data_IF_237787384140
#
_entry.id   IF_237787384140
#
_cell.length_a   1.000
_cell.length_b   1.000
_cell.length_c   1.000
_cell.angle_alpha   90.00
_cell.angle_beta   90.00
_cell.angle_gamma   90.00
#
_symmetry.space_group_name_H-M   'P 1'
#
loop_
_entity.id
_entity.type
_entity.pdbx_description
1 polymer ?
#
# COMPACT_ATOMS: atom_id res chain seq x y z
N UNK A 1 3.43 14.69 -13.24
CA UNK A 1 1.81 14.42 -13.25
C UNK A 1 1.35 15.25 -12.50
N UNK A 2 0.11 16.18 -13.05
CA UNK A 2 -0.74 16.98 -11.31
C UNK A 2 -1.48 16.03 -10.23
N UNK A 3 -1.79 14.90 -11.03
CA UNK A 3 -2.61 13.94 -10.00
C UNK A 3 -1.62 13.62 -8.30
N UNK A 4 -0.18 13.74 -8.98
CA UNK A 4 0.99 13.48 -7.71
C UNK A 4 1.00 14.43 -6.85
N UNK A 5 0.49 15.81 -6.79
CA UNK A 5 0.39 17.10 -5.97
C UNK A 5 -0.84 17.30 -5.61
N UNK A 6 -1.96 16.71 -5.87
CA UNK A 6 -2.85 16.56 -5.16
C UNK A 6 -3.46 15.70 -3.51
N UNK A 7 -3.24 16.57 -3.03
CA UNK A 7 -3.39 15.69 -1.48
C UNK A 7 -4.57 14.95 -0.95
N UNK A 8 -6.01 15.14 -1.98
CA UNK A 8 -7.21 14.36 -1.85
C UNK A 8 -6.19 12.87 -2.75
N UNK A 9 -5.79 13.34 -3.88
CA UNK A 9 -5.67 11.79 -4.21
C UNK A 9 -4.85 10.73 -3.36
N UNK A 10 -3.71 11.71 -2.54
CA UNK A 10 -2.86 10.68 -1.60
C UNK A 10 -3.88 10.13 -0.36
N UNK A 11 -4.82 11.12 -0.24
CA UNK A 11 -5.51 10.56 1.03
C UNK A 11 -6.75 9.50 0.48
N UNK A 12 -7.13 10.04 -0.74
CA UNK A 12 -8.00 8.37 -1.35
C UNK A 12 -7.33 7.12 -1.13
N UNK A 13 -5.61 6.94 -2.01
CA UNK A 13 -5.40 6.02 -1.84
C UNK A 13 -5.07 5.28 -0.68
N UNK A 14 -4.55 5.89 0.57
CA UNK A 14 -4.15 5.65 1.86
C UNK A 14 -5.18 5.03 2.43
N UNK A 15 -6.70 5.36 2.28
CA UNK A 15 -7.78 4.85 2.76
C UNK A 15 -8.15 3.45 1.60
N UNK A 16 -8.17 3.57 0.07
CA UNK A 16 -8.27 2.28 -0.78
C UNK A 16 -7.41 1.30 -0.04
N UNK A 17 -6.32 1.63 0.11
CA UNK A 17 -4.95 0.44 0.90
C UNK A 17 -5.56 0.57 2.46
N UNK A 18 -5.94 0.81 3.19
CA UNK A 18 -6.12 0.83 4.53
C UNK A 18 -7.65 -0.14 4.31
N UNK A 19 -8.47 -0.09 3.85
CA UNK A 19 -10.19 -1.16 3.33
C UNK A 19 -9.31 -2.46 2.93
N UNK A 20 -8.26 -2.15 1.55
CA UNK A 20 -7.66 -3.59 1.48
C UNK A 20 -7.08 -4.42 2.07
N UNK A 21 -6.57 -3.52 3.34
CA UNK A 21 -5.82 -4.51 4.49
C UNK A 21 -6.75 -4.48 5.37
N UNK A 22 -7.49 -4.24 5.62
CA UNK A 22 -9.27 -5.46 6.35
C UNK A 22 -9.40 -5.99 5.95
N UNK A 23 -9.60 -6.47 4.59
CA UNK A 23 -10.01 -7.64 4.29
C UNK A 23 -9.01 -8.92 4.21
N UNK A 24 -7.74 -8.42 5.42
CA UNK A 24 -6.51 -10.17 5.77
C UNK A 24 -7.06 -9.62 7.23
N UNK A 25 -7.90 -9.08 8.04
CA UNK A 25 -8.40 -9.42 9.13
C UNK A 25 -9.38 -10.68 9.57
N UNK A 26 -9.72 -11.23 8.07
CA UNK A 26 -10.41 -12.70 8.22
C UNK A 26 -9.35 -13.69 8.60
N UNK A 27 -9.16 -14.09 9.69
CA UNK A 27 -8.11 -15.26 10.09
C UNK A 27 -8.77 -16.60 9.55
N UNK A 28 -9.53 -16.76 9.07
CA UNK A 28 -10.06 -18.27 8.03
C UNK A 28 -9.51 -17.96 6.67
N UNK A 29 -8.35 -17.89 6.35
CA UNK A 29 -8.20 -18.31 4.57
C UNK A 29 -7.73 -19.79 4.41
N UNK A 30 -8.48 -20.18 3.35
CA UNK A 30 -8.24 -21.57 3.08
C UNK A 30 -6.22 -21.34 2.70
N UNK A 31 -5.53 -22.87 2.95
CA UNK A 31 -4.26 -22.82 2.94
C UNK A 31 -4.02 -23.21 1.40
N UNK A 32 -3.94 -22.57 0.28
CA UNK A 32 -3.60 -22.66 -0.47
C UNK A 32 -2.01 -22.60 -0.90
N UNK A 33 -1.38 -22.94 -1.10
CA UNK A 33 0.58 -23.07 -0.85
C UNK A 33 0.42 -22.73 -2.44
N UNK A 34 0.73 -21.48 -2.64
CA UNK A 34 1.33 -20.99 -3.88
C UNK A 34 2.68 -21.04 -4.25
N UNK A 35 3.30 -20.59 -5.16
CA UNK A 35 5.13 -21.16 -5.96
C UNK A 35 6.10 -21.08 -5.01
N UNK A 36 5.71 -20.80 -3.41
CA UNK A 36 7.12 -20.62 -2.60
C UNK A 36 6.94 -21.39 -1.25
N UNK A 37 5.71 -22.23 -1.07
CA UNK A 37 5.00 -23.01 -0.03
C UNK A 37 4.59 -22.00 0.85
N UNK A 38 4.36 -20.42 0.29
CA UNK A 38 3.54 -19.65 1.37
C UNK A 38 2.13 -19.74 1.01
N UNK A 39 1.10 -19.19 1.84
CA UNK A 39 -0.18 -19.27 1.88
C UNK A 39 -0.65 -18.01 0.87
N UNK A 40 -1.35 -18.18 -0.43
CA UNK A 40 -1.80 -16.60 -1.29
C UNK A 40 -2.07 -15.89 -0.71
N UNK A 41 -2.50 -15.64 0.42
CA UNK A 41 -2.74 -14.46 1.53
C UNK A 41 -1.47 -13.74 1.74
N UNK A 42 -0.37 -14.41 2.03
CA UNK A 42 1.02 -13.40 2.25
C UNK A 42 1.52 -12.85 1.14
N UNK A 43 1.41 -13.32 -0.02
CA UNK A 43 1.85 -12.62 -1.26
C UNK A 43 1.28 -11.17 -1.39
N UNK A 44 -0.63 -11.72 -0.99
CA UNK A 44 -0.93 -10.14 -1.11
C UNK A 44 -1.19 -9.44 -0.48
N UNK A 45 -0.65 -9.75 0.96
CA UNK A 45 0.12 -8.85 1.82
C UNK A 45 1.62 -8.15 1.72
N UNK A 46 2.50 -9.02 1.38
CA UNK A 46 3.26 -8.21 0.76
C UNK A 46 3.23 -7.39 -0.24
N UNK A 47 2.43 -7.58 -1.35
CA UNK A 47 1.90 -6.74 -2.26
C UNK A 47 1.98 -5.47 -1.86
N UNK A 48 0.84 -5.48 -0.91
CA UNK A 48 0.16 -4.10 -0.28
C UNK A 48 1.36 -3.06 0.74
N UNK A 49 2.31 -3.96 0.94
CA UNK A 49 2.86 -3.72 2.39
C UNK A 49 4.83 -2.72 1.19
N UNK A 50 4.54 -3.30 -0.26
CA UNK A 50 5.29 -2.79 -1.22
C UNK A 50 4.74 -1.66 -1.66
N UNK A 51 3.40 -1.77 -2.09
CA UNK A 51 2.31 -0.22 -2.96
C UNK A 51 2.66 0.92 -1.61
N UNK A 52 2.46 0.36 -0.65
CA UNK A 52 2.67 1.32 0.32
C UNK A 52 3.47 2.27 0.64
N UNK A 53 4.80 1.05 1.36
CA UNK A 53 6.20 1.76 0.99
C UNK A 53 5.93 2.74 -0.44
N UNK A 54 5.91 2.54 -1.42
CA UNK A 54 6.10 3.96 -2.53
C UNK A 54 5.52 4.31 -2.30
N UNK A 55 4.12 4.45 -1.74
CA UNK A 55 3.36 5.74 -1.66
C UNK A 55 3.90 6.13 -0.81
N UNK A 56 4.53 6.06 0.28
CA UNK A 56 4.95 6.79 1.40
C UNK A 56 6.20 7.40 0.52
N UNK A 57 7.40 6.84 0.34
CA UNK A 57 8.40 7.49 -0.17
C UNK A 57 8.33 8.71 -1.28
N UNK A 58 7.44 7.95 -2.11
CA UNK A 58 6.76 9.36 -3.07
C UNK A 58 5.83 10.59 -2.91
N UNK A 59 5.12 10.11 -1.72
CA UNK A 59 4.42 11.16 -0.99
C UNK A 59 5.11 12.35 -0.08
N UNK A 60 6.55 11.35 0.48
CA UNK A 60 7.62 11.99 1.21
C UNK A 60 7.99 12.93 0.42
N UNK A 61 8.41 12.52 -1.18
CA UNK A 61 9.64 13.42 -1.78
C UNK A 61 8.36 14.69 -2.12
N UNK A 62 7.46 14.80 -2.10
CA UNK A 62 6.57 15.91 -2.81
C UNK A 62 6.23 16.57 -1.77
N UNK A 63 5.76 16.31 -1.05
CA UNK A 63 5.23 17.33 0.55
C UNK A 63 6.55 17.56 1.46
N UNK A 64 7.52 16.81 1.39
CA UNK A 64 8.37 16.66 2.58
C UNK A 64 9.85 17.88 1.65
N UNK A 65 9.32 18.36 0.89
CA UNK A 65 10.75 19.39 0.41
C UNK A 65 10.79 20.41 1.79
N UNK A 66 12.05 20.50 2.07
CA UNK A 66 12.43 21.53 2.63
C UNK A 66 12.56 23.04 2.06
N UNK A 67 12.25 23.90 2.99
CA UNK A 67 11.92 25.49 2.43
C UNK A 67 13.21 25.86 1.73
N UNK A 68 14.60 25.03 1.58
CA UNK A 68 15.67 25.58 1.39
C UNK A 68 16.23 25.32 -0.31
N UNK A 69 15.35 24.45 -0.95
CA UNK A 69 15.47 24.22 -2.36
C UNK A 69 14.39 25.09 -3.10
#
# INVERSE_FOLDING_TARGET
MKILQNSQFWWISFTLMFFLSLDFWSWEQPINLSWLNLPSWVFYFLSLQIILTLSLIIFALKFWKNPQD
#
